data_IF_354875278538
#
_entry.id   IF_354875278538
#
_cell.length_a   1.000
_cell.length_b   1.000
_cell.length_c   1.000
_cell.angle_alpha   90.00
_cell.angle_beta   90.00
_cell.angle_gamma   90.00
#
_symmetry.space_group_name_H-M   'P 1'
#
loop_
_entity.id
_entity.type
_entity.pdbx_description
1 polymer ?
#
# COMPACT_ATOMS: atom_id res chain seq x y z
N UNK A 1 -21.82 20.74 8.84
CA UNK A 1 -20.41 20.06 8.71
C UNK A 1 -20.37 19.38 7.78
N UNK A 2 -19.51 19.51 6.36
CA UNK A 2 -19.28 18.46 5.29
C UNK A 2 -18.61 17.12 5.68
N UNK A 3 -19.53 16.04 5.34
CA UNK A 3 -18.33 14.86 5.21
C UNK A 3 -17.81 14.92 3.96
N UNK A 4 -16.85 14.69 4.02
CA UNK A 4 -15.93 14.92 3.07
C UNK A 4 -15.20 13.22 2.88
N UNK A 5 -15.64 12.69 1.39
CA UNK A 5 -14.98 11.35 1.30
C UNK A 5 -13.69 11.83 0.53
N UNK A 6 -12.95 11.16 1.53
CA UNK A 6 -11.31 10.80 0.80
C UNK A 6 -11.12 9.72 1.02
N UNK A 7 -10.54 9.66 -0.54
CA UNK A 7 -9.63 8.64 -1.40
C UNK A 7 -8.66 8.28 -1.05
N UNK A 8 -8.08 7.24 -0.49
CA UNK A 8 -6.36 7.41 -0.19
C UNK A 8 -6.26 5.92 -1.32
N UNK A 9 -5.19 6.47 -2.19
CA UNK A 9 -4.48 5.54 -3.20
C UNK A 9 -2.62 5.87 -3.13
N UNK A 10 -2.41 4.59 -3.45
CA UNK A 10 -0.90 4.72 -3.28
C UNK A 10 -0.73 3.46 -3.48
N UNK A 11 1.01 3.45 -3.87
CA UNK A 11 1.68 2.28 -4.70
C UNK A 11 3.03 1.97 -3.68
N UNK A 12 2.95 0.49 -2.80
CA UNK A 12 3.44 0.02 -2.17
C UNK A 12 4.29 -1.32 -2.56
N UNK A 13 4.69 -1.86 -1.10
CA UNK A 13 5.37 -3.54 -1.65
C UNK A 13 4.61 -3.79 0.00
N UNK A 14 4.15 -5.25 -0.30
CA UNK A 14 3.85 -6.24 1.05
C UNK A 14 4.58 -7.33 0.38
N UNK A 15 5.17 -8.62 1.46
CA UNK A 15 5.42 -9.42 0.95
C UNK A 15 4.38 -10.73 1.78
N UNK A 16 4.33 -11.64 0.89
CA UNK A 16 3.60 -12.73 0.31
C UNK A 16 4.01 -13.99 1.26
N UNK A 17 3.21 -14.24 1.91
CA UNK A 17 3.78 -15.81 2.18
C UNK A 17 3.13 -17.24 2.56
N UNK A 18 3.32 -18.54 2.16
CA UNK A 18 2.82 -19.34 2.20
C UNK A 18 0.89 -19.59 2.93
N UNK A 19 1.22 -19.34 4.11
CA UNK A 19 -0.04 -19.00 5.00
C UNK A 19 -0.76 -17.89 4.30
N UNK A 20 -0.51 -16.78 3.89
CA UNK A 20 -1.58 -15.94 3.60
C UNK A 20 -2.16 -16.30 2.30
N UNK A 21 -1.40 -16.72 1.78
CA UNK A 21 -2.05 -17.64 0.36
C UNK A 21 -3.21 -18.77 1.06
N UNK A 22 -3.14 -19.53 1.61
CA UNK A 22 -3.96 -20.27 2.39
C UNK A 22 -5.10 -19.65 3.11
N UNK A 23 -4.91 -18.29 3.84
CA UNK A 23 -5.62 -17.35 4.70
C UNK A 23 -6.76 -16.39 3.28
N UNK A 24 -5.83 -16.09 2.25
CA UNK A 24 -6.91 -15.19 1.43
C UNK A 24 -8.01 -16.24 0.40
N UNK A 25 -6.92 -17.48 0.07
CA UNK A 25 -8.17 -18.74 -0.53
C UNK A 25 -9.51 -19.01 0.21
N UNK A 26 -8.87 -19.41 1.64
CA UNK A 26 -10.21 -19.57 2.44
C UNK A 26 -11.26 -18.32 2.45
N UNK A 27 -10.90 -17.29 2.87
CA UNK A 27 -11.75 -16.15 2.86
C UNK A 27 -12.71 -16.01 1.39
N UNK A 28 -12.22 -16.11 0.31
CA UNK A 28 -12.41 -16.13 -0.54
C UNK A 28 -13.74 -16.80 -1.26
N UNK A 29 -13.10 -18.31 -0.75
CA UNK A 29 -14.14 -19.63 -1.17
C UNK A 29 -15.43 -19.41 0.23
N UNK A 30 -14.86 -19.23 1.45
CA UNK A 30 -15.40 -19.59 2.79
C UNK A 30 -16.22 -18.48 2.91
N UNK A 31 -16.07 -17.65 2.72
CA UNK A 31 -16.16 -16.17 3.19
C UNK A 31 -15.42 -15.96 4.39
N UNK A 32 -15.79 -16.62 5.55
CA UNK A 32 -14.95 -16.49 6.82
C UNK A 32 -14.14 -18.06 7.34
N UNK A 33 -13.24 -17.23 8.00
CA UNK A 33 -12.33 -18.59 8.91
C UNK A 33 -12.54 -18.55 10.09
N UNK A 34 -12.83 -20.18 10.17
CA UNK A 34 -13.24 -20.62 11.60
C UNK A 34 -12.01 -20.98 12.49
N UNK A 35 -11.44 -20.40 13.20
CA UNK A 35 -10.03 -20.83 13.76
C UNK A 35 -9.35 -22.34 13.88
N UNK A 36 -9.88 -22.78 14.74
CA UNK A 36 -9.65 -23.82 15.02
C UNK A 36 -9.93 -24.75 13.60
N UNK A 37 -10.64 -25.37 12.60
CA UNK A 37 -10.98 -25.85 11.83
C UNK A 37 -10.01 -25.69 11.02
N UNK A 38 -9.57 -24.63 10.19
CA UNK A 38 -8.69 -23.80 9.79
C UNK A 38 -7.22 -24.01 10.33
N UNK A 39 -7.02 -24.12 11.56
CA UNK A 39 -5.45 -24.57 12.21
C UNK A 39 -5.57 -26.10 11.69
N UNK A 40 -6.72 -26.60 12.31
CA UNK A 40 -6.74 -28.46 12.37
C UNK A 40 -6.13 -28.61 10.39
N UNK A 41 -6.90 -27.80 9.49
CA UNK A 41 -6.55 -28.30 8.51
C UNK A 41 -4.97 -27.76 7.67
N UNK A 42 -4.53 -26.29 8.14
CA UNK A 42 -3.39 -26.56 8.02
C UNK A 42 -2.19 -27.15 8.55
N UNK A 43 -2.17 -28.09 9.28
CA UNK A 43 -1.69 -28.99 10.58
C UNK A 43 -1.50 -30.24 9.47
N UNK A 44 -1.99 -30.72 8.83
CA UNK A 44 -2.20 -31.81 8.30
C UNK A 44 -2.02 -31.79 6.87
N UNK A 45 -1.56 -30.31 6.18
CA UNK A 45 -0.85 -30.19 5.11
C UNK A 45 0.65 -29.56 5.37
N UNK A 46 0.87 -30.28 6.94
CA UNK A 46 1.91 -29.87 7.52
C UNK A 46 3.18 -28.52 7.93
N UNK A 47 1.93 -27.44 8.00
CA UNK A 47 2.29 -26.59 8.91
C UNK A 47 2.18 -26.69 10.14
N UNK A 48 3.05 -25.55 10.74
CA UNK A 48 3.53 -25.95 12.02
C UNK A 48 1.93 -24.73 12.71
N UNK A 49 1.89 -25.03 13.71
CA UNK A 49 0.50 -24.35 14.44
C UNK A 49 0.68 -23.36 14.92
N UNK A 50 2.09 -22.75 15.44
CA UNK A 50 2.64 -21.74 15.88
C UNK A 50 2.34 -20.54 14.74
N UNK A 51 3.43 -21.05 13.40
CA UNK A 51 2.99 -20.23 12.75
C UNK A 51 1.41 -19.86 11.69
N UNK A 52 0.95 -20.68 12.27
CA UNK A 52 -0.72 -20.53 11.43
C UNK A 52 -1.34 -19.49 12.11
N UNK A 53 -1.10 -19.35 14.02
CA UNK A 53 -1.17 -18.80 14.44
C UNK A 53 -0.81 -17.50 14.64
N UNK A 54 0.34 -17.54 14.37
CA UNK A 54 0.93 -16.04 14.59
C UNK A 54 0.51 -15.51 13.03
N UNK A 55 0.28 -16.14 12.15
CA UNK A 55 -0.10 -15.55 10.72
C UNK A 55 -1.62 -14.88 11.11
N UNK A 56 -2.23 -15.79 11.60
CA UNK A 56 -3.94 -15.11 11.39
C UNK A 56 -3.91 -13.70 12.80
N UNK A 57 -2.83 -13.54 13.64
CA UNK A 57 -2.68 -12.41 14.20
C UNK A 57 -2.32 -11.39 13.42
N UNK A 58 -1.36 -11.68 12.56
CA UNK A 58 -0.81 -10.66 11.43
C UNK A 58 -1.91 -10.37 10.55
N UNK A 59 -2.36 -11.27 9.93
CA UNK A 59 -3.45 -10.85 9.02
C UNK A 59 -4.82 -9.57 9.85
N UNK A 60 -4.56 -10.21 10.95
CA UNK A 60 -5.63 -8.90 11.59
C UNK A 60 -4.69 -7.27 12.01
N UNK A 61 -3.77 -7.57 12.34
CA UNK A 61 -2.75 -6.45 12.38
C UNK A 61 -2.37 -5.58 10.96
N UNK A 62 -2.47 -6.63 9.69
CA UNK A 62 -2.11 -5.79 8.53
C UNK A 62 -3.82 -5.32 7.76
N UNK A 63 -4.31 -5.19 8.89
CA UNK A 63 -6.30 -5.21 7.85
C UNK A 63 -6.62 -6.17 7.17
N UNK A 64 -6.17 -7.44 7.26
CA UNK A 64 -6.50 -8.02 5.94
C UNK A 64 -7.94 -8.93 6.38
N UNK A 65 -7.96 -9.00 7.93
CA UNK A 65 -9.03 -9.56 8.72
C UNK A 65 -9.10 -8.77 9.80
N UNK A 66 -10.54 -9.08 10.33
CA UNK A 66 -10.94 -8.92 11.42
C UNK A 66 -11.71 -10.43 12.49
N UNK A 67 -11.29 -10.22 13.58
CA UNK A 67 -11.43 -11.19 14.27
C UNK A 67 -12.82 -11.25 15.12
N UNK A 68 -13.86 -11.60 14.75
CA UNK A 68 -15.08 -11.23 15.54
C UNK A 68 -14.92 -12.13 16.95
N UNK A 69 -15.63 -11.61 17.99
CA UNK A 69 -15.79 -11.86 19.57
C UNK A 69 -16.63 -13.09 19.42
N UNK A 70 -17.67 -13.39 18.67
CA UNK A 70 -18.49 -13.81 18.61
C UNK A 70 -18.07 -15.51 17.62
N UNK A 71 -17.65 -16.59 18.19
CA UNK A 71 -17.01 -17.90 17.69
C UNK A 71 -16.01 -17.92 16.87
N UNK A 72 -15.16 -16.83 17.42
CA UNK A 72 -13.85 -17.30 17.66
C UNK A 72 -13.45 -17.45 15.50
N UNK A 73 -14.32 -16.30 14.86
CA UNK A 73 -14.00 -16.31 13.22
C UNK A 73 -13.44 -14.73 12.93
N UNK A 74 -12.74 -15.44 11.90
CA UNK A 74 -11.56 -14.20 11.13
C UNK A 74 -12.73 -14.07 9.78
N UNK A 75 -13.11 -12.14 9.36
CA UNK A 75 -13.98 -12.61 8.64
C UNK A 75 -12.76 -11.36 7.52
N UNK A 76 -13.19 -11.24 6.09
CA UNK A 76 -12.45 -10.37 5.40
C UNK A 76 -12.59 -9.15 5.61
N UNK A 77 -11.52 -8.11 5.54
CA UNK A 77 -11.75 -6.88 5.72
C UNK A 77 -11.81 -6.43 3.98
N UNK A 78 -12.64 -5.47 3.93
CA UNK A 78 -12.76 -4.95 2.24
C UNK A 78 -11.44 -4.20 2.05
N UNK A 79 -10.54 -3.81 2.50
CA UNK A 79 -9.33 -3.36 2.36
C UNK A 79 -8.45 -4.68 2.17
N UNK A 80 -8.09 -5.77 3.04
CA UNK A 80 -7.30 -7.20 2.35
C UNK A 80 -7.47 -7.28 1.37
N UNK A 81 -9.16 -7.46 1.28
CA UNK A 81 -9.55 -8.12 -0.09
C UNK A 81 -9.15 -7.06 -1.54
N UNK A 82 -9.08 -6.00 -1.58
CA UNK A 82 -9.02 -5.19 -2.75
C UNK A 82 -7.09 -5.18 -3.07
N UNK A 83 -6.65 -5.71 -2.18
CA UNK A 83 -4.81 -5.64 -2.13
C UNK A 83 -4.97 -7.13 -2.86
N UNK A 84 -5.55 -8.01 -1.78
CA UNK A 84 -5.36 -9.82 -2.70
C UNK A 84 -6.17 -9.65 -4.32
N UNK A 85 -7.24 -9.01 -4.43
CA UNK A 85 -7.38 -8.26 -6.11
C UNK A 85 -6.52 -8.78 -6.98
N UNK A 86 -5.95 -7.05 -6.81
CA UNK A 86 -4.74 -6.52 -6.99
C UNK A 86 -3.78 -6.54 -7.07
N UNK A 87 -3.40 -7.79 -6.38
CA UNK A 87 -2.29 -9.15 -6.46
C UNK A 87 -2.70 -9.59 -7.32
N UNK A 88 -3.29 -10.24 -7.28
CA UNK A 88 -3.85 -11.79 -8.44
C UNK A 88 -3.54 -10.99 -9.75
N UNK A 89 -4.34 -9.62 -9.84
CA UNK A 89 -4.16 -9.08 -11.00
C UNK A 89 -2.72 -9.03 -11.58
N UNK A 90 -2.22 -8.73 -10.87
CA UNK A 90 -0.78 -7.98 -11.58
C UNK A 90 0.85 -8.96 -10.86
N UNK A 91 0.28 -10.30 -10.34
CA UNK A 91 1.49 -11.01 -10.08
C UNK A 91 2.54 -11.13 -11.39
N UNK A 92 2.01 -11.10 -12.44
CA UNK A 92 2.43 -11.60 -13.77
C UNK A 92 2.92 -10.79 -14.27
N UNK A 93 2.88 -9.43 -13.98
CA UNK A 93 3.52 -7.97 -14.46
C UNK A 93 4.17 -7.95 -13.29
N UNK A 94 4.93 -8.64 -12.38
CA UNK A 94 5.90 -7.88 -11.73
C UNK A 94 7.13 -8.00 -11.47
N UNK A 95 7.95 -8.14 -13.41
CA UNK A 95 9.31 -7.99 -13.47
C UNK A 95 8.90 -6.88 -14.78
N UNK A 96 8.21 -6.23 -15.00
CA UNK A 96 7.54 -5.79 -15.93
C UNK A 96 7.31 -4.43 -15.61
N UNK A 97 6.69 -3.93 -13.88
CA UNK A 97 6.88 -2.73 -13.43
C UNK A 97 7.67 -2.09 -12.47
N UNK A 98 7.76 -1.38 -12.10
CA UNK A 98 8.77 0.01 -11.13
C UNK A 98 7.42 0.74 -10.57
N UNK A 99 7.24 0.48 -9.04
CA UNK A 99 6.56 1.27 -8.15
C UNK A 99 7.36 2.86 -7.87
N UNK A 100 6.75 3.51 -7.78
CA UNK A 100 7.60 5.27 -7.44
C UNK A 100 6.71 6.04 -6.85
N UNK A 101 7.28 6.08 -5.52
CA UNK A 101 6.66 7.48 -5.15
C UNK A 101 7.84 8.62 -4.99
N UNK A 102 7.39 9.79 -5.41
CA UNK A 102 7.96 10.82 -5.55
C UNK A 102 7.71 12.69 -5.15
N UNK A 103 8.62 12.97 -4.20
CA UNK A 103 8.17 14.13 -3.28
C UNK A 103 9.24 14.90 -3.88
N UNK A 104 8.66 16.25 -3.51
CA UNK A 104 9.88 17.36 -4.12
C UNK A 104 10.31 18.02 -2.65
N UNK A 105 10.90 18.06 -1.92
CA UNK A 105 12.09 18.74 -0.73
C UNK A 105 12.58 19.80 -0.38
N UNK A 106 12.71 20.60 -2.00
CA UNK A 106 13.54 21.70 -2.01
C UNK A 106 13.17 21.97 -3.58
N UNK A 107 13.56 23.68 -4.35
CA UNK A 107 13.49 24.11 -5.28
C UNK A 107 13.50 22.65 -6.72
N UNK A 108 14.52 21.97 -6.04
CA UNK A 108 15.44 21.12 -7.47
C UNK A 108 15.36 19.62 -6.78
N UNK A 109 15.55 19.66 -5.67
CA UNK A 109 15.83 18.27 -5.02
C UNK A 109 14.44 17.23 -4.75
N UNK A 110 14.58 16.40 -5.25
CA UNK A 110 13.45 15.16 -5.51
C UNK A 110 13.81 14.09 -4.56
N UNK A 111 12.68 14.05 -3.10
CA UNK A 111 13.05 12.71 -2.43
C UNK A 111 12.42 11.19 -3.55
N UNK A 112 12.73 10.22 -3.69
CA UNK A 112 12.47 9.32 -4.46
C UNK A 112 12.35 7.98 -3.58
N UNK A 113 10.94 7.04 -3.51
CA UNK A 113 11.26 5.92 -2.74
C UNK A 113 10.82 4.92 -4.35
N UNK A 114 10.91 4.09 -4.20
CA UNK A 114 11.22 2.48 -4.95
C UNK A 114 10.76 1.49 -4.09
N UNK A 115 9.53 0.89 -3.77
CA UNK A 115 9.33 -0.45 -3.05
C UNK A 115 10.20 -1.27 -4.10
N UNK A 116 10.37 -2.20 -2.53
CA UNK A 116 11.38 -3.70 -3.21
C UNK A 116 10.29 -4.69 -3.94
N UNK A 117 10.41 -4.99 -4.64
CA UNK A 117 10.24 -6.64 -5.56
C UNK A 117 11.58 -7.65 -5.28
N UNK A 118 10.73 -8.96 -5.50
CA UNK A 118 11.44 -9.79 -5.20
C UNK A 118 11.88 -10.02 -7.06
N UNK A 119 11.11 -9.91 -7.84
CA UNK A 119 10.98 -9.97 -9.41
C UNK A 119 12.02 -9.24 -9.62
N UNK A 120 12.83 -7.76 -9.18
CA UNK A 120 13.52 -6.86 -9.79
C UNK A 120 14.79 -7.83 -10.45
N UNK A 121 14.95 -7.59 -11.93
CA UNK A 121 15.88 -8.00 -12.55
C UNK A 121 17.39 -7.55 -12.22
N UNK A 122 18.44 -8.29 -12.62
CA UNK A 122 19.78 -8.05 -11.89
C UNK A 122 20.19 -6.24 -12.07
N UNK A 123 19.81 -6.19 -13.84
CA UNK A 123 19.79 -4.45 -14.49
C UNK A 123 19.44 -3.60 -13.35
N UNK A 124 18.15 -4.16 -12.97
CA UNK A 124 16.82 -2.95 -12.19
C UNK A 124 17.99 -2.42 -11.36
N UNK A 125 18.46 -3.28 -10.26
CA UNK A 125 19.03 -3.34 -8.77
C UNK A 125 20.48 -2.91 -8.99
N UNK A 126 21.21 -2.92 -10.32
CA UNK A 126 22.26 -2.03 -10.56
C UNK A 126 21.92 -0.89 -11.10
N UNK A 127 20.46 -0.45 -11.52
CA UNK A 127 20.35 0.88 -11.97
C UNK A 127 19.72 1.54 -10.64
N UNK A 128 18.99 1.04 -9.53
CA UNK A 128 19.16 1.32 -8.44
C UNK A 128 20.53 1.65 -7.94
N UNK A 129 21.44 0.54 -7.65
CA UNK A 129 22.95 0.89 -7.12
C UNK A 129 23.34 2.34 -7.67
N UNK A 130 23.57 2.32 -9.03
CA UNK A 130 23.99 3.76 -9.53
C UNK A 130 23.78 4.98 -9.32
N UNK A 131 22.56 5.24 -8.67
CA UNK A 131 21.94 5.92 -8.07
C UNK A 131 21.73 6.25 -6.95
N UNK A 132 22.44 5.78 -6.22
CA UNK A 132 23.53 5.50 -4.87
C UNK A 132 21.88 5.57 -3.71
N UNK A 133 20.61 4.60 -4.35
CA UNK A 133 19.67 4.26 -3.00
C UNK A 133 20.39 3.79 -2.14
N UNK A 134 19.60 4.23 -1.05
CA UNK A 134 19.87 3.24 0.19
C UNK A 134 18.80 2.30 0.24
N UNK A 135 18.67 1.12 1.08
CA UNK A 135 18.05 0.84 1.74
C UNK A 135 17.16 1.39 3.47
N UNK A 136 15.67 1.44 3.12
CA UNK A 136 14.95 1.84 3.91
C UNK A 136 14.06 0.73 4.39
N UNK A 137 13.39 0.79 5.41
CA UNK A 137 12.70 -0.15 6.67
C UNK A 137 11.60 -0.37 5.54
N UNK A 138 11.00 -1.52 5.73
CA UNK A 138 9.38 -1.87 4.62
C UNK A 138 10.11 -2.81 3.56
N UNK A 139 11.76 -2.65 3.45
CA UNK A 139 12.16 -3.40 1.42
C UNK A 139 11.92 -2.26 0.64
N UNK A 140 12.52 -0.68 1.10
CA UNK A 140 12.15 -0.15 0.26
C UNK A 140 13.91 0.95 -0.32
N UNK A 141 13.46 1.42 -1.68
CA UNK A 141 15.12 2.08 -2.21
C UNK A 141 14.44 3.14 -1.94
N UNK A 142 15.53 4.22 -1.05
CA UNK A 142 15.23 6.04 -1.03
C UNK A 142 16.50 6.83 -1.60
N UNK A 143 16.31 7.52 -2.25
CA UNK A 143 17.27 8.78 -2.96
C UNK A 143 16.81 10.11 -3.05
N UNK A 144 17.68 11.10 -2.65
CA UNK A 144 17.59 12.15 -3.28
C UNK A 144 18.02 12.86 -4.32
N UNK A 145 17.76 13.12 -5.08
CA UNK A 145 18.10 13.69 -6.83
C UNK A 145 17.79 14.51 -7.21
N UNK A 146 18.57 15.46 -7.64
CA UNK A 146 18.14 16.45 -8.53
C UNK A 146 17.27 16.99 -9.47
N UNK A 147 16.63 17.38 -9.93
CA UNK A 147 15.39 16.92 -11.02
C UNK A 147 16.25 15.96 -12.66
N UNK A 148 17.11 16.97 -13.05
CA UNK A 148 18.00 16.16 -13.93
C UNK A 148 18.31 14.64 -13.74
N UNK A 149 18.72 14.64 -12.44
CA UNK A 149 19.23 12.95 -12.51
C UNK A 149 17.93 12.28 -11.61
N UNK A 150 16.52 12.52 -11.62
CA UNK A 150 15.76 12.52 -11.46
C UNK A 150 14.88 11.69 -12.61
N UNK A 151 14.99 12.44 -13.66
CA UNK A 151 14.36 12.24 -14.72
C UNK A 151 15.22 11.04 -15.68
N UNK A 152 16.39 10.86 -15.45
CA UNK A 152 17.46 9.97 -15.65
C UNK A 152 17.60 8.56 -15.57
N UNK A 153 17.74 8.52 -13.80
CA UNK A 153 17.04 7.74 -13.37
C UNK A 153 15.62 6.78 -14.14
N UNK A 154 14.56 7.70 -13.84
CA UNK A 154 13.36 7.02 -14.49
C UNK A 154 13.69 6.20 -15.73
N UNK A 155 14.04 7.04 -16.45
CA UNK A 155 14.09 6.81 -18.09
C UNK A 155 15.31 5.45 -17.65
N UNK A 156 16.50 5.15 -17.06
CA UNK A 156 17.28 3.91 -16.92
C UNK A 156 16.62 3.07 -16.36
N UNK A 157 15.99 3.45 -15.47
CA UNK A 157 15.16 2.40 -14.44
C UNK A 157 14.31 1.34 -15.09
N UNK A 158 13.62 2.21 -16.23
CA UNK A 158 12.43 2.02 -16.71
C UNK A 158 12.78 0.97 -17.71
N UNK A 159 13.88 1.74 -18.52
CA UNK A 159 14.38 0.77 -20.03
C UNK A 159 14.73 -0.56 -19.35
N UNK A 160 15.43 -0.98 -18.58
CA UNK A 160 15.67 -2.02 -17.52
C UNK A 160 14.75 -3.00 -17.38
N UNK A 161 13.82 -2.58 -17.46
CA UNK A 161 12.06 -3.38 -17.21
C UNK A 161 12.58 -4.70 -18.18
N UNK A 162 11.66 -5.63 -17.54
CA UNK A 162 11.33 -6.79 -18.95
C UNK A 162 10.17 -6.40 -19.35
N UNK A 163 9.76 -6.30 -20.46
CA UNK A 163 8.39 -5.95 -21.07
C UNK A 163 7.71 -7.12 -20.90
N UNK A 164 6.60 -6.29 -20.42
CA UNK A 164 5.04 -7.61 -20.41
C UNK A 164 4.41 -8.74 -21.19
N UNK A 165 4.92 -7.87 -22.53
CA UNK A 165 4.41 -8.73 -23.75
C UNK A 165 6.00 -8.41 -24.84
N UNK A 166 6.50 -10.17 -25.23
CA UNK A 166 7.27 -10.37 -26.18
C UNK A 166 7.53 -9.90 -27.75
N UNK A 167 8.51 -9.78 -28.22
CA UNK A 167 8.34 -8.81 -29.64
C UNK A 167 7.18 -9.55 -30.37
N UNK A 168 6.60 -10.76 -29.89
CA UNK A 168 5.70 -11.07 -31.00
C UNK A 168 4.54 -10.54 -30.43
N UNK A 169 4.13 -10.37 -29.25
CA UNK A 169 3.29 -9.47 -28.65
C UNK A 169 2.25 -10.63 -27.47
N UNK A 170 3.21 -11.86 -27.59
CA UNK A 170 2.94 -12.61 -26.45
C UNK A 170 3.26 -12.35 -25.09
N UNK A 171 2.57 -12.43 -24.29
CA UNK A 171 2.80 -12.22 -22.90
C UNK A 171 4.10 -12.88 -22.30
N UNK A 172 5.05 -12.12 -22.04
CA UNK A 172 6.05 -12.39 -21.23
C UNK A 172 5.80 -13.88 -19.80
N UNK A 173 7.26 -15.00 -19.95
CA UNK A 173 6.52 -16.48 -19.59
C UNK A 173 6.37 -15.77 -18.05
N UNK A 174 6.13 -14.89 -17.26
CA UNK A 174 5.31 -14.48 -15.89
C UNK A 174 4.56 -15.16 -15.99
N UNK A 175 4.69 -16.42 -14.95
CA UNK A 175 4.03 -17.49 -14.48
C UNK A 175 2.44 -17.11 -14.55
N UNK A 176 1.66 -18.20 -14.67
CA UNK A 176 0.33 -18.28 -14.42
C UNK A 176 -0.21 -18.11 -12.97
N UNK A 177 -1.05 -17.12 -12.60
CA UNK A 177 -1.09 -16.74 -11.20
C UNK A 177 -1.39 -18.32 -9.92
N UNK A 178 -2.21 -19.00 -10.57
CA UNK A 178 -1.71 -20.45 -10.18
C UNK A 178 -0.37 -21.16 -9.83
N UNK A 179 0.25 -21.22 -10.59
CA UNK A 179 1.86 -21.97 -10.78
C UNK A 179 2.38 -20.95 -9.93
N UNK A 180 2.50 -19.73 -9.83
CA UNK A 180 3.23 -19.01 -9.00
C UNK A 180 2.94 -19.25 -7.45
N UNK A 181 1.59 -19.02 -7.34
CA UNK A 181 0.83 -19.30 -5.69
C UNK A 181 1.42 -20.51 -5.45
N UNK A 182 1.19 -21.89 -6.03
CA UNK A 182 1.88 -23.19 -6.11
C UNK A 182 3.37 -23.05 -5.33
N UNK A 183 3.73 -22.19 -6.41
CA UNK A 183 5.41 -22.60 -6.14
C UNK A 183 5.67 -21.45 -4.75
N UNK A 184 5.16 -20.74 -4.71
CA UNK A 184 5.31 -20.10 -3.50
C UNK A 184 5.11 -20.76 -1.87
N UNK A 185 3.69 -22.18 -2.43
CA UNK A 185 3.77 -22.65 -1.64
C UNK A 185 4.58 -23.93 -1.45
N UNK A 186 4.74 -24.53 -2.59
CA UNK A 186 5.82 -25.83 -2.63
C UNK A 186 7.23 -25.32 -2.28
N UNK A 187 8.04 -24.35 -2.67
CA UNK A 187 9.18 -23.80 -2.78
C UNK A 187 9.80 -23.31 -1.14
N UNK A 188 8.65 -23.37 -0.42
CA UNK A 188 8.73 -22.82 0.58
C UNK A 188 9.73 -21.38 1.22
N UNK A 189 9.73 -20.88 0.10
CA UNK A 189 10.12 -19.03 0.06
C UNK A 189 9.23 -18.95 1.29
N UNK A 190 10.03 -18.10 1.69
CA UNK A 190 9.39 -18.02 3.17
C UNK A 190 8.76 -16.59 2.92
N UNK A 191 8.92 -15.68 1.86
CA UNK A 191 8.66 -14.55 1.44
C UNK A 191 9.11 -13.79 0.20
N UNK A 192 7.62 -13.71 -0.44
CA UNK A 192 8.16 -12.61 -1.67
C UNK A 192 7.45 -10.94 -1.81
N UNK A 193 8.30 -10.73 -1.92
CA UNK A 193 8.13 -9.00 -2.06
C UNK A 193 7.35 -8.56 -3.37
N UNK A 194 5.97 -7.84 -3.30
CA UNK A 194 5.53 -7.71 -4.50
C UNK A 194 4.91 -6.13 -4.26
N UNK A 195 4.95 -5.11 -5.52
CA UNK A 195 4.26 -4.02 -5.67
C UNK A 195 2.89 -4.29 -6.26
N UNK A 196 2.25 -3.63 -5.20
CA UNK A 196 1.03 -3.89 -5.86
C UNK A 196 0.13 -1.97 -5.25
N UNK A 197 -0.80 -1.69 -5.55
CA UNK A 197 -1.81 -0.68 -5.21
C UNK A 197 -2.62 -0.60 -3.78
N UNK A 198 -2.69 0.10 -2.98
CA UNK A 198 -3.73 0.19 -2.13
C UNK A 198 -4.43 1.37 -2.08
N UNK A 199 -6.17 1.20 -2.38
CA UNK A 199 -7.11 1.74 -2.10
C UNK A 199 -7.81 1.58 -1.37
N UNK A 200 -8.15 2.72 -0.64
CA UNK A 200 -9.09 3.01 0.55
C UNK A 200 -10.32 3.71 0.42
N UNK A 201 -11.39 4.20 0.46
CA UNK A 201 -12.14 5.21 0.65
C UNK A 201 -13.04 5.85 2.40
N UNK A 202 -12.63 6.33 2.52
CA UNK A 202 -12.72 6.43 3.97
C UNK A 202 -13.65 8.43 4.03
N UNK A 203 -14.71 8.10 4.93
CA UNK A 203 -15.63 9.67 5.12
C UNK A 203 -15.09 10.48 6.46
N UNK A 204 -14.17 11.15 5.91
CA UNK A 204 -13.42 12.07 7.35
C UNK A 204 -14.18 12.87 8.07
N UNK A 205 -14.66 12.46 8.80
CA UNK A 205 -15.34 13.35 10.00
C UNK A 205 -14.67 14.27 11.16
N UNK A 206 -15.26 15.24 11.30
CA UNK A 206 -14.28 15.59 12.78
C UNK A 206 -14.64 14.73 14.17
N UNK A 207 -15.31 13.99 14.18
CA UNK A 207 -15.34 12.99 14.86
C UNK A 207 -13.99 11.87 14.96
N UNK A 208 -13.99 11.43 13.80
CA UNK A 208 -12.91 10.42 13.01
C UNK A 208 -12.03 11.45 13.17
N UNK A 209 -11.23 12.25 12.87
CA UNK A 209 -10.23 13.54 13.45
C UNK A 209 -9.45 13.75 14.91
N UNK A 210 -10.85 13.48 15.57
CA UNK A 210 -10.84 13.69 17.07
C UNK A 210 -10.16 12.33 17.47
N UNK A 211 -10.89 10.72 16.93
CA UNK A 211 -10.46 9.54 17.67
C UNK A 211 -9.38 9.23 17.61
N UNK A 212 -8.68 9.68 15.72
CA UNK A 212 -7.76 8.89 15.20
C UNK A 212 -6.08 10.02 15.84
N UNK A 213 -6.82 11.06 16.58
CA UNK A 213 -5.39 11.98 16.93
C UNK A 213 -5.68 11.18 18.07
N UNK A 214 -6.49 10.84 19.19
CA UNK A 214 -6.33 10.33 20.20
C UNK A 214 -6.21 9.21 20.63
N UNK A 215 -6.36 8.36 19.71
CA UNK A 215 -5.48 7.07 19.77
C UNK A 215 -4.33 7.27 19.38
N UNK A 216 -3.81 7.84 18.08
CA UNK A 216 -2.37 7.60 18.28
C UNK A 216 -1.78 8.89 19.30
N UNK A 217 -2.15 9.52 20.29
CA UNK A 217 -1.48 10.41 21.21
C UNK A 217 -1.30 9.47 22.25
N UNK A 218 -2.20 8.23 22.67
CA UNK A 218 -2.14 7.61 23.76
C UNK A 218 -1.62 6.15 23.09
N UNK A 219 -1.61 5.32 22.36
CA UNK A 219 -1.44 4.27 21.76
C UNK A 219 0.08 4.42 21.16
N UNK A 220 0.30 5.97 20.64
CA UNK A 220 1.63 6.46 19.70
C UNK A 220 1.62 5.67 17.87
N UNK A 221 2.27 4.06 18.29
CA UNK A 221 2.30 3.46 17.04
C UNK A 221 1.46 2.10 17.10
N UNK A 222 0.90 1.25 16.05
CA UNK A 222 0.89 -0.09 16.56
C UNK A 222 1.40 -0.64 17.70
N UNK A 223 0.57 -1.60 18.34
CA UNK A 223 0.71 -2.80 19.32
C UNK A 223 2.14 -3.37 19.12
N UNK A 224 2.11 -4.55 18.08
CA UNK A 224 2.99 -4.60 17.59
C UNK A 224 4.40 -3.88 17.00
N UNK A 225 4.43 -2.96 17.11
CA UNK A 225 5.93 -1.98 16.94
C UNK A 225 6.34 -1.73 18.28
N UNK A 226 7.92 -1.41 18.45
CA UNK A 226 8.02 -1.47 19.58
C UNK A 226 7.89 -0.04 19.93
N UNK A 227 7.42 0.14 21.23
CA UNK A 227 6.87 1.22 21.61
C UNK A 227 5.32 1.69 21.57
N UNK A 228 5.15 1.06 20.83
CA UNK A 228 2.98 1.34 20.81
C UNK A 228 2.66 0.45 21.62
N UNK A 229 1.48 1.22 21.91
CA UNK A 229 0.79 0.85 23.47
C UNK A 229 -0.92 0.25 22.68
N UNK A 230 -1.80 -0.34 23.86
CA UNK A 230 -3.20 -0.69 23.51
C UNK A 230 -3.90 0.81 24.21
N UNK A 231 -4.98 1.14 23.57
CA UNK A 231 -5.58 2.25 23.99
C UNK A 231 -6.72 1.58 24.44
N UNK A 232 -7.23 1.79 25.82
CA UNK A 232 -8.43 1.76 26.74
C UNK A 232 -9.54 2.65 26.24
N UNK A 233 -10.74 2.28 26.01
CA UNK A 233 -11.84 2.78 25.45
C UNK A 233 -12.43 3.75 26.21
N UNK A 234 -12.12 4.00 27.69
CA UNK A 234 -12.16 4.83 28.85
C UNK A 234 -11.49 6.06 28.28
N UNK A 235 -10.23 5.98 28.15
CA UNK A 235 -9.33 6.63 27.60
C UNK A 235 -9.69 7.86 26.55
N UNK A 236 -10.48 7.17 25.87
CA UNK A 236 -10.86 8.24 24.69
C UNK A 236 -12.23 8.88 25.11
N UNK A 237 -12.84 8.05 26.19
CA UNK A 237 -13.95 9.28 26.74
C UNK A 237 -13.57 10.05 27.78
N UNK A 238 -12.78 9.93 28.56
CA UNK A 238 -11.86 11.39 29.03
C UNK A 238 -11.34 12.29 28.05
N UNK A 239 -10.87 12.03 26.68
CA UNK A 239 -9.86 12.35 26.10
C UNK A 239 -10.77 13.79 24.82
N UNK A 240 -12.35 12.48 24.57
CA UNK A 240 -12.81 13.07 23.65
C UNK A 240 -14.45 13.56 24.17
N UNK A 241 -14.34 15.13 24.56
CA UNK A 241 -15.78 15.55 25.37
C UNK A 241 -16.83 15.60 24.26
N UNK A 242 -17.38 14.15 23.57
CA UNK A 242 -18.94 14.20 22.83
C UNK A 242 -19.21 12.79 23.31
N UNK A 243 -20.41 12.67 22.73
CA UNK A 243 -21.29 11.67 23.49
C UNK A 243 -20.75 10.30 23.38
N UNK A 244 -20.41 9.33 24.50
CA UNK A 244 -20.21 8.26 24.05
C UNK A 244 -20.17 7.08 22.79
N UNK A 245 -21.93 7.07 22.35
CA UNK A 245 -22.11 6.80 21.38
C UNK A 245 -21.76 7.11 19.35
N UNK A 246 -21.62 8.61 19.76
CA UNK A 246 -20.89 8.98 18.32
C UNK A 246 -19.36 8.24 18.48
N UNK A 247 -18.71 8.29 19.55
CA UNK A 247 -17.37 7.54 19.53
C UNK A 247 -17.39 6.17 19.29
N UNK A 248 -18.49 5.97 19.85
CA UNK A 248 -19.06 4.39 19.41
C UNK A 248 -19.45 3.87 18.21
N UNK A 249 -19.47 4.62 17.42
CA UNK A 249 -19.78 4.44 16.18
C UNK A 249 -18.76 4.77 15.07
N UNK A 250 -17.89 5.59 15.48
CA UNK A 250 -16.57 6.26 15.20
C UNK A 250 -15.57 4.92 15.08
N UNK A 251 -15.66 4.16 16.45
CA UNK A 251 -15.20 2.99 16.49
C UNK A 251 -15.23 1.89 15.49
N UNK A 252 -16.31 1.70 15.63
CA UNK A 252 -17.15 1.02 14.80
C UNK A 252 -16.47 1.04 13.27
N UNK A 253 -16.61 2.26 13.23
CA UNK A 253 -16.84 2.15 11.44
C UNK A 253 -15.16 2.35 11.40
N UNK A 254 -13.99 2.94 12.21
CA UNK A 254 -12.52 2.32 11.94
C UNK A 254 -11.90 0.71 11.62
N UNK A 255 -12.81 0.12 12.97
CA UNK A 255 -12.76 -1.38 13.01
C UNK A 255 -13.15 -1.73 11.90
N UNK A 256 -14.46 -1.69 11.06
CA UNK A 256 -14.75 -2.16 9.44
C UNK A 256 -13.81 -1.86 8.54
N UNK A 257 -13.09 -0.19 8.23
CA UNK A 257 -12.53 -0.04 7.73
C UNK A 257 -10.83 -0.54 8.12
N UNK A 258 -10.69 -1.38 9.07
CA UNK A 258 -9.63 -2.08 9.19
C UNK A 258 -8.34 -0.89 9.92
N UNK A 259 -8.75 -0.03 9.97
CA UNK A 259 -7.86 1.26 10.67
C UNK A 259 -7.27 0.75 12.06
N UNK A 260 -8.08 0.55 12.46
CA UNK A 260 -7.99 -0.36 14.45
C UNK A 260 -8.20 -1.70 14.39
N UNK A 261 -7.82 -2.71 15.01
CA UNK A 261 -8.18 -3.72 15.62
C UNK A 261 -8.60 -3.60 17.16
N UNK A 262 -9.74 -4.33 17.58
CA UNK A 262 -9.89 -4.65 19.00
C UNK A 262 -9.10 -5.97 19.59
N UNK A 263 -8.73 -5.44 20.10
CA UNK A 263 -7.50 -7.09 20.75
C UNK A 263 -8.79 -7.13 22.01
N UNK A 264 -9.36 -6.56 22.75
CA UNK A 264 -10.66 -7.13 23.76
C UNK A 264 -11.62 -5.92 23.73
N UNK A 265 -12.49 -6.32 24.89
CA UNK A 265 -14.15 -5.45 25.12
C UNK A 265 -13.94 -4.10 25.22
N UNK A 266 -12.37 -3.83 25.75
CA UNK A 266 -12.37 -2.53 26.38
C UNK A 266 -10.89 -2.13 25.51
N UNK A 267 -10.11 -2.61 25.04
CA UNK A 267 -9.37 -2.37 24.24
C UNK A 267 -8.76 -2.56 23.41
N UNK A 268 -7.89 -1.32 21.99
CA UNK A 268 -7.89 -1.66 20.82
C UNK A 268 -6.51 -1.05 20.49
N UNK A 269 -6.10 -1.08 19.10
CA UNK A 269 -4.55 -0.63 19.19
C UNK A 269 -5.00 -0.46 17.36
N UNK A 270 -4.25 0.83 16.41
CA UNK A 270 -4.15 1.11 15.52
C UNK A 270 -3.22 -0.02 14.96
N UNK A 271 -4.27 -0.11 13.46
CA UNK A 271 -3.37 -1.43 12.62
C UNK A 271 -2.00 -0.96 12.14
N UNK A 272 -1.00 -2.24 11.44
CA UNK A 272 -0.14 -1.44 10.52
C UNK A 272 -0.37 -0.61 9.42
N UNK A 273 -1.44 -0.73 8.28
CA UNK A 273 -2.05 -0.17 7.67
C UNK A 273 -2.49 1.26 8.16
N UNK A 274 -3.64 1.28 9.17
CA UNK A 274 -3.90 2.38 9.48
C UNK A 274 -3.37 2.89 9.95
N UNK A 275 -1.85 2.94 10.15
CA UNK A 275 -1.00 3.70 11.24
C UNK A 275 -0.24 4.37 9.72
N UNK A 276 -0.13 3.66 8.77
CA UNK A 276 -0.14 4.39 7.12
C UNK A 276 -0.91 5.29 6.35
N UNK A 277 -1.52 5.01 6.51
CA UNK A 277 -3.12 5.77 6.50
C UNK A 277 -3.31 7.08 6.92
N UNK A 278 -3.19 6.95 8.36
CA UNK A 278 -3.39 8.23 8.90
C UNK A 278 -2.39 9.01 9.05
N UNK A 279 -0.82 8.53 8.57
CA UNK A 279 0.22 9.41 8.34
C UNK A 279 0.14 9.84 6.76
N UNK A 280 -0.47 9.30 6.01
CA UNK A 280 -1.14 9.61 4.90
C UNK A 280 -1.91 10.91 4.59
N UNK A 281 -3.00 10.59 5.76
CA UNK A 281 -4.27 11.73 5.33
C UNK A 281 -3.46 12.62 6.43
N UNK A 282 -2.68 13.01 7.25
CA UNK A 282 -2.30 14.32 8.02
C UNK A 282 -1.31 15.10 6.46
N UNK A 283 -0.38 14.70 6.26
CA UNK A 283 0.44 14.44 5.09
C UNK A 283 -0.43 15.35 4.08
N UNK A 284 -1.30 14.95 3.26
CA UNK A 284 -2.70 15.17 2.48
C UNK A 284 -2.55 16.84 3.29
N UNK A 285 -3.51 16.61 4.28
CA UNK A 285 -4.33 17.44 5.02
C UNK A 285 -2.74 19.01 5.14
N UNK A 286 -1.75 18.60 5.52
CA UNK A 286 -0.54 19.84 5.21
C UNK A 286 -0.14 20.25 4.16
N UNK A 287 -0.67 20.19 3.14
CA UNK A 287 -0.72 20.02 1.71
C UNK A 287 0.51 19.46 1.04
N UNK A 288 1.05 18.63 1.54
CA UNK A 288 2.16 17.71 0.89
C UNK A 288 1.98 16.82 -0.27
N UNK A 289 2.64 17.56 -1.54
CA UNK A 289 2.60 16.85 -2.47
C UNK A 289 3.27 15.69 -2.84
N UNK A 290 2.42 14.51 -2.92
CA UNK A 290 3.36 13.59 -3.45
C UNK A 290 2.63 12.80 -4.89
N UNK A 291 3.73 12.50 -5.66
CA UNK A 291 3.53 11.87 -7.13
C UNK A 291 3.92 10.41 -6.44
N UNK A 292 2.40 9.26 -6.70
CA UNK A 292 2.59 7.89 -6.21
C UNK A 292 2.08 7.41 -7.53
N UNK A 293 3.32 6.78 -8.41
CA UNK A 293 2.68 6.09 -9.44
C UNK A 293 3.57 4.66 -9.95
N UNK A 294 2.92 3.58 -10.61
CA UNK A 294 3.55 2.20 -11.24
C UNK A 294 4.07 3.09 -12.80
N UNK A 295 5.28 2.62 -13.29
CA UNK A 295 5.68 2.57 -14.80
C UNK A 295 5.55 0.80 -14.69
N UNK A 296 4.71 0.53 -15.90
CA UNK A 296 4.77 -0.86 -16.69
C UNK A 296 5.66 -0.37 -17.87
N UNK A 297 6.08 -1.62 -17.97
CA UNK A 297 7.00 -1.45 -19.35
C UNK A 297 5.89 -2.50 -20.45
N UNK A 298 4.90 -2.01 -21.10
CA UNK A 298 4.14 -2.74 -21.97
C UNK A 298 5.08 -3.73 -23.12
N UNK A 299 5.86 -3.06 -23.89
CA UNK A 299 7.18 -3.54 -24.76
C UNK A 299 8.43 -2.36 -24.98
N UNK A 300 9.01 -2.89 -26.06
CA UNK A 300 10.34 -2.43 -26.24
C UNK A 300 10.16 -0.59 -26.28
N UNK A 301 9.04 -0.53 -26.70
CA UNK A 301 8.47 1.12 -27.35
C UNK A 301 7.67 1.83 -26.49
N UNK A 302 6.83 0.80 -25.82
CA UNK A 302 5.51 1.80 -25.26
C UNK A 302 5.66 1.26 -23.43
N UNK A 303 5.02 2.22 -23.28
CA UNK A 303 4.81 2.01 -21.07
C UNK A 303 3.59 2.28 -21.09
N UNK A 304 2.99 2.07 -19.77
CA UNK A 304 1.73 2.63 -19.33
C UNK A 304 2.63 3.23 -18.30
N UNK A 305 1.76 4.69 -17.78
CA UNK A 305 2.02 5.14 -16.62
C UNK A 305 0.87 5.02 -16.19
N UNK A 306 0.61 4.36 -15.01
CA UNK A 306 -0.71 4.23 -13.47
C UNK A 306 0.09 4.93 -12.58
N UNK A 307 -1.30 6.27 -12.45
CA UNK A 307 -1.23 7.38 -11.14
C UNK A 307 -2.09 6.66 -10.57
N UNK A 308 -2.29 6.75 -9.13
CA UNK A 308 -2.65 6.54 -8.18
C UNK A 308 -4.05 8.39 -7.88
N UNK A 309 -5.24 8.07 -8.38
CA UNK A 309 -5.95 9.09 -7.91
C UNK A 309 -6.16 8.99 -6.55
N UNK A 310 -5.89 9.92 -5.42
CA UNK A 310 -6.06 10.26 -4.67
C UNK A 310 -6.55 11.55 -4.30
N UNK A 311 -7.34 11.84 -2.97
CA UNK A 311 -7.97 13.04 -2.75
C UNK A 311 -7.23 14.52 -2.48
N UNK A 312 -5.82 13.86 -2.34
CA UNK A 312 -4.60 14.86 -2.62
C UNK A 312 -3.44 14.80 -3.16
N UNK A 313 -3.92 14.49 -4.55
CA UNK A 313 -3.38 14.50 -5.58
C UNK A 313 -3.43 15.96 -6.23
N UNK A 314 -1.86 16.72 -6.52
CA UNK A 314 -2.23 18.00 -6.49
C UNK A 314 -3.13 18.53 -8.02
N UNK A 315 -3.78 19.53 -8.14
CA UNK A 315 -4.88 20.06 -8.60
C UNK A 315 -4.13 20.19 -9.94
N UNK A 316 -2.60 21.16 -10.23
CA UNK A 316 -1.95 20.99 -11.49
C UNK A 316 -1.34 19.51 -11.94
N UNK A 317 -1.26 18.53 -10.81
CA UNK A 317 -1.17 17.36 -11.72
C UNK A 317 -2.38 16.53 -12.33
N UNK A 318 -3.34 17.01 -11.75
CA UNK A 318 -4.46 16.32 -12.41
C UNK A 318 -4.81 17.02 -13.43
N UNK A 319 -4.57 18.08 -13.93
CA UNK A 319 -5.09 18.88 -14.80
C UNK A 319 -3.79 18.58 -16.30
N UNK A 320 -2.68 17.77 -15.72
CA UNK A 320 -1.63 17.61 -16.36
C UNK A 320 -2.49 16.10 -16.86
N UNK A 321 -2.75 15.84 -15.82
CA UNK A 321 -3.10 13.99 -16.59
C UNK A 321 -4.44 14.30 -17.51
N UNK A 322 -5.42 14.91 -17.33
CA UNK A 322 -6.62 15.69 -18.12
C UNK A 322 -6.02 15.87 -19.30
N UNK A 323 -4.91 17.19 -19.24
CA UNK A 323 -4.47 17.46 -20.36
C UNK A 323 -4.04 16.40 -21.86
N UNK A 324 -2.91 15.67 -21.00
CA UNK A 324 -2.71 14.30 -21.74
C UNK A 324 -3.73 12.89 -21.67
N UNK A 325 -4.89 13.08 -21.33
CA UNK A 325 -5.85 12.71 -22.15
C UNK A 325 -5.76 10.97 -20.41
N UNK A 326 -5.75 11.13 -20.11
CA UNK A 326 -5.29 9.73 -19.22
C UNK A 326 -6.84 9.28 -19.16
N UNK A 327 -7.13 7.87 -19.13
CA UNK A 327 -8.30 7.34 -19.02
C UNK A 327 -8.07 6.72 -16.88
N UNK A 328 -9.61 7.54 -16.56
CA UNK A 328 -9.88 7.29 -15.06
C UNK A 328 -10.77 6.07 -14.90
N UNK A 329 -10.20 4.93 -14.33
CA UNK A 329 -10.63 3.39 -13.47
C UNK A 329 -11.18 3.74 -12.06
N UNK A 330 -11.91 3.99 -11.12
CA UNK A 330 -11.84 4.26 -9.76
C UNK A 330 -10.64 5.26 -9.42
N UNK A 331 -9.86 4.66 -8.51
CA UNK A 331 -8.96 5.10 -7.78
C UNK A 331 -7.54 5.06 -8.15
N UNK A 332 -7.37 4.80 -9.93
CA UNK A 332 -6.32 4.86 -11.07
C UNK A 332 -6.20 5.63 -12.25
N UNK A 333 -5.79 6.43 -12.69
CA UNK A 333 -5.41 6.62 -13.73
C UNK A 333 -4.18 6.09 -14.22
N UNK A 334 -4.48 5.89 -15.91
CA UNK A 334 -3.75 5.12 -16.64
C UNK A 334 -3.95 5.73 -18.02
N UNK A 335 -2.39 5.38 -18.73
CA UNK A 335 -2.59 5.78 -20.01
C UNK A 335 -1.07 5.06 -20.75
N UNK A 336 -1.10 4.73 -22.26
CA UNK A 336 0.14 4.22 -23.04
C UNK A 336 0.12 5.26 -23.43
N UNK A 337 1.88 5.14 -23.51
CA UNK A 337 2.64 6.34 -23.69
C UNK A 337 4.12 5.51 -24.58
N UNK A 338 4.74 6.43 -25.64
CA UNK A 338 5.95 6.37 -25.82
C UNK A 338 6.96 6.84 -24.77
N UNK A 339 8.64 6.34 -24.42
CA UNK A 339 9.40 6.54 -23.75
C UNK A 339 9.28 8.31 -24.02
N UNK A 340 9.51 9.08 -24.88
CA UNK A 340 9.41 10.52 -24.87
C UNK A 340 8.46 11.12 -24.16
N UNK A 341 6.89 10.33 -24.11
CA UNK A 341 5.58 11.13 -23.47
C UNK A 341 5.68 10.92 -22.61
N UNK A 342 6.21 9.72 -21.51
CA UNK A 342 6.43 9.61 -20.12
C UNK A 342 7.14 10.36 -20.00
N UNK A 343 8.78 10.54 -20.33
CA UNK A 343 9.68 11.67 -19.96
C UNK A 343 8.66 13.01 -19.59
N UNK A 344 8.54 13.68 -21.00
CA UNK A 344 7.75 14.91 -21.07
C UNK A 344 6.54 15.07 -19.59
N UNK A 345 6.19 14.41 -20.06
CA UNK A 345 4.79 13.93 -18.81
C UNK A 345 5.14 13.96 -17.62
N UNK A 346 6.16 12.90 -17.44
CA UNK A 346 6.98 12.96 -15.83
C UNK A 346 7.57 14.77 -15.60
N UNK A 347 8.30 15.42 -16.33
CA UNK A 347 8.89 16.38 -16.32
C UNK A 347 8.08 17.71 -15.67
N UNK A 348 6.89 17.34 -17.00
CA UNK A 348 6.22 18.39 -16.33
C UNK A 348 5.13 18.72 -14.61
N UNK A 349 4.84 17.39 -14.24
CA UNK A 349 4.57 16.60 -13.03
C UNK A 349 5.78 16.89 -12.06
N UNK A 350 6.65 16.60 -11.93
CA UNK A 350 8.27 17.07 -10.91
C UNK A 350 7.94 18.78 -10.76
N UNK A 351 7.87 19.27 -11.82
CA UNK A 351 7.64 20.43 -12.02
C UNK A 351 6.71 21.05 -10.75
N UNK A 352 5.46 20.67 -11.09
CA UNK A 352 4.11 20.79 -10.61
C UNK A 352 4.47 20.52 -9.10
N UNK A 353 5.02 19.90 -8.42
CA UNK A 353 5.46 19.38 -7.16
C UNK A 353 5.58 20.37 -6.50
N UNK A 354 4.75 20.64 -5.31
CA UNK A 354 5.07 21.41 -3.95
C UNK A 354 6.17 21.05 -3.21
N UNK A 355 6.59 21.91 -2.63
CA UNK A 355 7.78 22.03 -1.70
C UNK A 355 7.24 21.26 -0.54
N UNK A 356 8.11 20.21 0.31
CA UNK A 356 7.13 19.85 1.60
C UNK A 356 8.22 21.11 2.64
N UNK A 357 7.52 21.89 3.44
CA UNK A 357 7.52 22.86 4.53
C UNK A 357 8.41 21.26 5.30
N UNK A 358 10.11 21.21 5.71
CA UNK A 358 10.67 20.69 6.47
C UNK A 358 10.02 21.28 7.69
N UNK A 359 9.57 20.69 8.71
CA UNK A 359 9.55 21.12 10.07
C UNK A 359 10.37 21.21 10.28
N UNK A 360 11.14 22.17 11.00
CA UNK A 360 12.22 22.06 11.38
C UNK A 360 12.35 21.51 13.10
N UNK A 361 13.33 20.36 12.47
CA UNK A 361 13.59 20.41 13.81
C UNK A 361 14.28 20.68 14.91
N UNK A 362 13.65 21.50 15.52
CA UNK A 362 14.02 22.29 17.30
C UNK A 362 14.25 20.76 17.96
#
# INVERSE_FOLDING_TARGET
>A
MQIKNFVISYIGNGFITPLEIEIFEALERDGFIERNKFILKLIEKGYHRRDIEDELERSCYASWTKRLSDGDRYVPLSLGMSVWSDLKERINEQESIIGLNIVRTSQLIYHLTVPYSSFFPEPVKLVIKNYNFKRAPIMQYVAKLPLEKTLCFIKDITHQLTPAKDKLGNHSKCWQIMDFLQIIKTSKLQRVWVVGRVTLDINITDMLVKVMKTIKKIGRKPVDWRGGALVEIKMLYKNIHQPKNEINETLEYLLDKGLIRRVSNTYFTITGMGFFIWKFFEKAVQGYSNFNCIIKKESCENYKLEVCDSSYLLEGVRQIITKYGFNVRGALISRKLSSEDLLSILNEVLLTLSIVKEKARN
#
